data_IF_223738461653
#
_entry.id   IF_223738461653
#
_cell.length_a   1.000
_cell.length_b   1.000
_cell.length_c   1.000
_cell.angle_alpha   90.00
_cell.angle_beta   90.00
_cell.angle_gamma   90.00
#
_symmetry.space_group_name_H-M   'P 1'
#
loop_
_entity.id
_entity.type
_entity.pdbx_description
1 polymer ?
#
# COMPACT_ATOMS: atom_id res chain seq x y z
N UNK A 1 -7.14 -26.91 -6.88
CA UNK A 1 -5.83 -27.22 -6.93
C UNK A 1 -5.42 -25.57 -5.22
N UNK A 2 -4.62 -25.58 -4.62
CA UNK A 2 -4.32 -24.97 -3.35
C UNK A 2 -4.39 -23.67 -4.05
N UNK A 3 -4.55 -22.82 -3.38
CA UNK A 3 -4.12 -20.91 -3.34
C UNK A 3 -2.75 -20.88 -3.01
N UNK A 4 -1.79 -20.08 -3.95
CA UNK A 4 -0.37 -19.69 -2.83
C UNK A 4 -0.92 -19.29 -1.94
N UNK A 5 -1.95 -18.42 -1.82
CA UNK A 5 -2.62 -17.20 0.22
C UNK A 5 -2.64 -18.43 1.28
N UNK A 6 -3.17 -19.52 0.76
CA UNK A 6 -3.48 -20.63 1.70
C UNK A 6 -1.85 -21.38 2.04
N UNK A 7 -0.90 -21.29 1.86
CA UNK A 7 0.59 -22.27 2.12
C UNK A 7 1.33 -20.95 2.55
N UNK A 8 0.74 -19.70 3.25
CA UNK A 8 1.38 -18.81 3.94
C UNK A 8 0.47 -18.70 5.20
N UNK A 9 -0.55 -19.04 5.77
CA UNK A 9 -0.94 -19.20 6.62
C UNK A 9 0.13 -19.85 8.01
N UNK A 10 0.83 -19.02 9.03
CA UNK A 10 1.33 -19.54 9.47
C UNK A 10 0.56 -18.99 11.09
N UNK A 11 0.64 -20.32 11.85
CA UNK A 11 -0.81 -20.28 13.03
C UNK A 11 0.03 -19.47 14.26
N UNK A 12 1.04 -18.54 13.95
CA UNK A 12 2.03 -17.36 15.23
C UNK A 12 1.89 -16.12 14.62
N UNK A 13 0.99 -15.35 14.44
CA UNK A 13 0.76 -13.63 14.62
C UNK A 13 0.57 -13.29 15.68
N UNK A 14 1.33 -12.36 16.30
CA UNK A 14 1.46 -11.98 17.47
C UNK A 14 0.25 -10.80 17.90
N UNK A 15 -1.02 -10.66 18.51
CA UNK A 15 -1.79 -9.91 18.48
C UNK A 15 -1.32 -8.35 17.81
N UNK A 16 -0.23 -7.94 18.18
CA UNK A 16 -0.41 -6.38 17.48
C UNK A 16 0.11 -6.75 16.24
N UNK A 17 0.57 -7.40 15.83
CA UNK A 17 1.08 -8.36 14.15
C UNK A 17 -0.40 -8.97 13.41
N UNK A 18 -1.30 -9.41 14.32
CA UNK A 18 -2.40 -9.75 13.66
C UNK A 18 -3.77 -8.56 13.15
N UNK A 19 -3.33 -7.85 14.28
CA UNK A 19 -4.61 -6.28 14.02
C UNK A 19 -3.46 -5.57 12.74
N UNK A 20 -2.12 -5.35 12.97
CA UNK A 20 -1.55 -4.68 11.98
C UNK A 20 -2.27 -5.24 10.46
N UNK A 21 -2.03 -6.79 10.47
CA UNK A 21 -2.40 -7.40 9.17
C UNK A 21 -3.61 -7.37 9.22
N UNK A 22 -4.36 -7.20 9.83
CA UNK A 22 -6.18 -7.29 9.38
C UNK A 22 -6.93 -6.05 9.57
N UNK A 23 -6.28 -4.43 10.08
CA UNK A 23 -6.18 -3.40 9.47
C UNK A 23 -5.86 -2.37 8.24
N UNK A 24 -5.13 -3.13 8.02
CA UNK A 24 -3.99 -2.73 6.81
C UNK A 24 -4.91 -3.80 5.58
N UNK A 25 -5.29 -4.70 6.01
CA UNK A 25 -6.48 -5.85 5.06
C UNK A 25 -6.80 -5.10 3.94
N UNK A 26 -7.24 -4.24 4.15
CA UNK A 26 -7.85 -3.51 2.78
C UNK A 26 -7.41 -2.32 1.64
N UNK A 27 -6.11 -2.05 2.05
CA UNK A 27 -5.61 -0.71 1.29
C UNK A 27 -4.56 -0.56 1.02
N UNK A 28 -3.32 -1.27 1.24
CA UNK A 28 -2.43 -1.61 0.41
C UNK A 28 -2.80 -2.67 -0.58
N UNK A 29 -1.94 -3.13 -1.32
CA UNK A 29 -2.33 -3.77 -2.81
C UNK A 29 -2.16 -5.14 -1.83
N UNK A 30 -3.23 -5.91 -1.33
CA UNK A 30 -3.62 -7.01 -1.01
C UNK A 30 -5.06 -7.40 -0.94
N UNK A 31 -5.09 -8.59 -0.90
CA UNK A 31 -6.89 -9.12 -1.46
C UNK A 31 -6.47 -10.34 -0.35
N UNK A 32 -7.96 -10.40 0.07
CA UNK A 32 -8.60 -11.56 0.82
C UNK A 32 -9.14 -12.38 -0.43
N UNK A 33 -8.27 -13.58 -0.69
CA UNK A 33 -9.17 -15.30 -0.99
C UNK A 33 -9.69 -16.11 -0.13
N UNK A 34 -11.09 -16.08 0.46
CA UNK A 34 -11.92 -16.20 1.24
C UNK A 34 -11.57 -17.80 1.85
N UNK A 35 -10.69 -17.93 2.53
CA UNK A 35 -10.11 -19.51 3.07
C UNK A 35 -12.00 -19.90 3.39
N UNK A 36 -12.01 -21.30 3.19
CA UNK A 36 -13.33 -21.59 2.98
C UNK A 36 -14.07 -22.43 4.74
N UNK A 37 -14.50 -21.55 5.43
CA UNK A 37 -15.41 -21.35 6.71
C UNK A 37 -15.34 -22.61 7.70
N UNK A 38 -15.07 -24.03 6.45
CA UNK A 38 -15.26 -25.10 7.17
C UNK A 38 -14.03 -25.90 7.91
N UNK A 39 -12.85 -25.31 7.34
CA UNK A 39 -12.07 -25.77 7.81
C UNK A 39 -10.76 -25.50 9.34
N UNK A 40 -11.09 -24.11 10.08
CA UNK A 40 -10.24 -23.46 10.97
C UNK A 40 -11.61 -23.02 12.07
N UNK A 41 -12.62 -23.17 12.44
CA UNK A 41 -13.45 -22.51 13.17
C UNK A 41 -13.34 -22.74 15.03
N UNK A 42 -11.72 -22.88 15.22
CA UNK A 42 -11.87 -23.02 16.70
C UNK A 42 -10.36 -22.21 17.04
N UNK A 43 -10.20 -21.26 16.57
CA UNK A 43 -8.70 -20.39 16.84
C UNK A 43 -8.73 -18.66 16.25
N UNK A 44 -9.74 -18.96 15.58
CA UNK A 44 -10.07 -17.37 15.34
C UNK A 44 -11.24 -16.93 16.53
N UNK A 45 -12.05 -17.78 16.77
CA UNK A 45 -13.13 -16.86 17.23
C UNK A 45 -12.87 -16.95 19.10
N UNK A 46 -11.60 -17.28 19.33
CA UNK A 46 -11.08 -16.87 20.33
C UNK A 46 -10.10 -16.10 21.02
N UNK A 47 -9.92 -14.90 19.97
CA UNK A 47 -9.34 -13.85 19.87
C UNK A 47 -10.01 -12.45 19.59
N UNK A 48 -11.40 -12.93 19.05
CA UNK A 48 -11.78 -11.40 18.23
C UNK A 48 -12.50 -11.20 19.04
N UNK A 49 -12.86 -11.58 20.47
CA UNK A 49 -13.70 -11.24 21.20
C UNK A 49 -13.43 -9.43 21.75
N UNK A 50 -11.93 -9.19 22.13
CA UNK A 50 -11.26 -8.21 22.79
C UNK A 50 -11.30 -6.98 21.30
N UNK A 51 -11.56 -7.16 20.46
CA UNK A 51 -11.14 -6.20 19.08
C UNK A 51 -12.16 -6.01 18.26
N UNK A 52 -12.93 -4.74 18.74
CA UNK A 52 -13.72 -3.82 18.24
C UNK A 52 -12.99 -3.45 17.16
N UNK A 53 -13.76 -4.10 16.16
CA UNK A 53 -13.51 -3.88 14.74
C UNK A 53 -14.51 -2.59 13.82
N UNK A 54 -14.67 -1.55 14.50
CA UNK A 54 -15.81 -0.93 13.57
C UNK A 54 -14.92 -0.62 12.29
N UNK A 55 -15.46 -1.38 11.32
CA UNK A 55 -15.46 -1.13 10.11
C UNK A 55 -16.08 -0.05 9.63
N UNK A 56 -15.71 1.16 9.08
CA UNK A 56 -16.58 2.01 8.24
C UNK A 56 -15.84 2.09 6.75
N UNK A 57 -16.37 1.89 5.68
CA UNK A 57 -16.44 1.38 4.35
C UNK A 57 -16.85 3.04 3.98
N UNK A 58 -16.05 4.01 3.75
CA UNK A 58 -16.09 5.61 2.92
C UNK A 58 -15.58 5.46 1.33
N UNK A 59 -16.36 5.26 0.47
CA UNK A 59 -16.01 6.38 -0.68
C UNK A 59 -16.47 7.52 -0.47
N UNK A 60 -15.54 8.86 -1.10
CA UNK A 60 -15.44 10.07 -0.62
C UNK A 60 -15.02 10.52 0.35
N UNK A 61 -13.84 10.35 0.93
CA UNK A 61 -12.74 11.41 1.60
C UNK A 61 -12.63 11.20 3.30
N UNK A 62 -13.17 10.03 3.52
CA UNK A 62 -13.24 9.61 5.16
C UNK A 62 -12.45 8.89 6.06
N UNK A 63 -11.48 8.87 6.68
CA UNK A 63 -10.20 7.67 7.10
C UNK A 63 -11.56 6.03 7.59
N UNK A 64 -10.97 5.14 7.02
CA UNK A 64 -10.84 4.02 7.51
C UNK A 64 -9.88 3.94 8.78
N UNK A 65 -11.00 3.88 9.93
CA UNK A 65 -10.17 3.76 11.13
C UNK A 65 -10.83 2.56 12.03
N UNK A 66 -10.06 1.79 12.93
CA UNK A 66 -10.06 0.98 13.89
C UNK A 66 -9.70 0.95 15.24
N UNK A 67 -10.30 0.79 16.69
CA UNK A 67 -10.10 1.43 17.74
C UNK A 67 -10.00 0.54 18.52
N UNK A 68 -8.93 0.67 19.50
CA UNK A 68 -8.78 -0.54 20.28
C UNK A 68 -9.18 -0.27 21.39
N UNK A 69 -9.96 -0.33 22.49
CA UNK A 69 -11.05 1.00 23.12
C UNK A 69 -10.23 -0.07 24.52
N UNK A 70 -9.57 -0.99 24.86
CA UNK A 70 -8.18 -1.52 25.81
C UNK A 70 -7.70 -0.90 25.89
N UNK A 71 -6.70 -0.68 25.00
CA UNK A 71 -5.27 0.28 24.70
C UNK A 71 -5.37 1.47 24.43
N UNK A 72 -6.32 2.20 24.28
CA UNK A 72 -6.48 3.75 24.22
C UNK A 72 -5.63 4.16 22.63
N UNK A 73 -5.55 3.00 21.85
CA UNK A 73 -4.85 3.29 20.62
C UNK A 73 -6.33 2.82 19.60
N UNK A 74 -5.71 3.48 18.48
CA UNK A 74 -6.35 3.31 17.14
C UNK A 74 -5.34 3.36 15.87
N UNK A 75 -5.59 2.80 14.50
CA UNK A 75 -5.07 2.42 13.61
C UNK A 75 -5.95 2.77 12.68
N UNK A 76 -5.79 4.06 11.73
CA UNK A 76 -6.27 4.52 10.99
C UNK A 76 -5.50 4.35 9.28
N UNK A 77 -6.53 4.38 8.47
CA UNK A 77 -6.13 4.67 7.00
C UNK A 77 -6.53 5.31 6.43
N UNK A 78 -6.10 5.92 5.41
CA UNK A 78 -6.32 7.36 4.96
C UNK A 78 -5.81 6.93 3.78
N UNK A 79 -6.71 7.23 2.68
CA UNK A 79 -6.69 7.00 0.80
C UNK A 79 -6.35 8.34 0.29
N UNK A 80 -4.50 8.44 0.06
CA UNK A 80 -4.40 9.34 -0.47
C UNK A 80 -3.38 8.77 -1.48
N UNK A 81 -3.16 7.96 -2.63
CA UNK A 81 -2.53 7.48 -3.04
C UNK A 81 -1.23 8.30 -3.71
N UNK A 82 -1.57 9.67 -3.80
CA UNK A 82 -0.15 10.30 -4.63
C UNK A 82 -0.19 11.17 -3.57
N UNK A 83 -0.44 11.16 -2.11
CA UNK A 83 -0.67 12.02 -1.33
C UNK A 83 -0.85 13.53 -1.50
N UNK A 84 -0.58 14.19 -2.31
CA UNK A 84 -1.14 15.72 -3.24
C UNK A 84 -2.65 15.04 -3.83
N UNK A 85 -3.07 16.30 -3.92
CA UNK A 85 -4.70 16.41 -4.12
C UNK A 85 -4.99 16.07 -5.91
N UNK A 86 -6.14 15.24 -5.97
CA UNK A 86 -6.42 15.23 -7.28
C UNK A 86 -8.04 15.55 -7.15
N UNK A 87 -8.21 16.50 -7.99
CA UNK A 87 -9.24 17.60 -8.20
C UNK A 87 -10.12 17.26 -9.86
N UNK A 88 -11.71 17.76 -9.79
CA UNK A 88 -12.32 17.30 -10.88
C UNK A 88 -12.22 19.07 -11.49
N UNK A 89 -11.27 19.37 -13.00
CA UNK A 89 -11.79 20.94 -12.82
C UNK A 89 -12.67 20.86 -14.10
N UNK A 90 -12.79 21.50 -14.90
CA UNK A 90 -13.90 21.39 -16.08
C UNK A 90 -14.15 20.32 -16.86
N UNK A 91 -15.27 20.18 -17.24
CA UNK A 91 -15.35 19.19 -18.13
C UNK A 91 -15.23 17.49 -17.69
N UNK A 92 -15.04 17.52 -16.22
CA UNK A 92 -14.72 16.24 -15.45
C UNK A 92 -13.39 15.74 -15.89
N UNK A 93 -12.47 16.79 -16.11
CA UNK A 93 -11.26 16.70 -16.20
C UNK A 93 -10.21 16.36 -14.74
N UNK A 94 -9.59 15.11 -14.94
CA UNK A 94 -9.34 14.98 -13.30
C UNK A 94 -7.52 15.65 -13.52
N UNK A 95 -7.56 16.65 -12.44
CA UNK A 95 -6.44 17.75 -12.41
C UNK A 95 -5.58 17.56 -11.01
N UNK A 96 -3.95 16.39 -11.51
CA UNK A 96 -3.27 16.28 -10.78
C UNK A 96 -2.62 17.68 -10.03
N UNK A 97 -2.74 17.93 -8.59
CA UNK A 97 -2.15 19.62 -7.85
C UNK A 97 -1.11 18.82 -7.32
N UNK A 98 0.29 18.99 -8.17
CA UNK A 98 1.51 18.81 -7.75
C UNK A 98 2.30 19.48 -6.47
N UNK A 99 1.45 20.51 -5.98
CA UNK A 99 1.97 21.61 -5.11
C UNK A 99 0.75 21.69 -3.86
N UNK A 100 -0.47 21.43 -4.25
CA UNK A 100 -1.38 21.10 -2.78
C UNK A 100 -1.51 19.58 -2.35
N UNK A 101 -1.76 19.95 -0.97
CA UNK A 101 -1.92 18.55 0.17
C UNK A 101 -2.28 18.93 0.82
N UNK A 102 -2.85 19.48 1.71
CA UNK A 102 -3.69 20.60 2.84
C UNK A 102 -4.58 19.95 2.49
N UNK A 103 -5.57 19.59 1.62
CA UNK A 103 -7.01 18.87 1.80
C UNK A 103 -6.68 17.20 2.17
N UNK A 104 -5.85 16.67 1.64
CA UNK A 104 -5.56 14.80 2.47
C UNK A 104 -4.79 14.90 3.60
N UNK A 105 -3.75 16.16 3.83
CA UNK A 105 -3.49 16.48 4.71
C UNK A 105 -4.33 16.29 6.44
N UNK A 106 -5.18 16.66 6.48
CA UNK A 106 -5.98 17.65 7.25
C UNK A 106 -6.43 16.96 8.36
N UNK A 107 -6.56 14.99 8.24
CA UNK A 107 -6.37 14.15 9.36
C UNK A 107 -4.65 13.35 9.68
N UNK A 108 -4.03 14.28 9.47
CA UNK A 108 -2.19 13.46 9.61
C UNK A 108 -1.75 14.12 11.26
N UNK A 109 -2.45 15.62 10.95
CA UNK A 109 -1.92 16.35 11.97
C UNK A 109 -2.29 16.07 13.45
N UNK A 110 -1.48 15.33 14.69
CA UNK A 110 -1.94 15.05 15.91
C UNK A 110 -1.55 13.75 16.21
N UNK A 111 -1.56 12.82 14.73
CA UNK A 111 -1.03 11.57 14.86
C UNK A 111 0.13 11.36 15.54
N UNK A 112 0.25 10.30 16.59
CA UNK A 112 1.64 9.43 16.93
C UNK A 112 2.39 8.91 16.23
N UNK A 113 2.14 8.29 14.83
CA UNK A 113 2.85 7.55 14.06
C UNK A 113 2.07 7.68 12.85
N UNK A 114 2.77 7.95 11.68
CA UNK A 114 2.68 8.30 10.73
C UNK A 114 3.20 7.47 9.66
N UNK A 115 2.76 6.71 8.74
CA UNK A 115 3.19 5.51 7.88
C UNK A 115 2.56 5.65 6.36
N UNK A 116 3.59 6.67 5.47
CA UNK A 116 3.13 6.53 4.77
C UNK A 116 3.37 5.80 3.33
N UNK A 117 2.87 5.57 2.46
CA UNK A 117 3.71 4.93 1.06
C UNK A 117 2.94 5.30 -0.30
N UNK A 118 3.50 6.10 -1.27
CA UNK A 118 3.05 6.37 -2.41
C UNK A 118 4.19 6.25 -3.93
N UNK A 119 3.90 4.95 -4.52
CA UNK A 119 4.62 4.86 -5.28
C UNK A 119 4.37 3.94 -6.78
N UNK A 120 2.87 3.57 -6.56
CA UNK A 120 2.47 2.57 -7.84
C UNK A 120 1.76 3.77 -8.84
N UNK A 121 0.93 4.30 -8.23
CA UNK A 121 0.17 5.15 -9.10
C UNK A 121 0.99 6.53 -9.85
N UNK A 122 2.01 6.61 -9.77
CA UNK A 122 2.99 7.71 -10.38
C UNK A 122 3.57 6.57 -11.72
N UNK A 123 3.41 5.34 -11.74
CA UNK A 123 4.12 4.54 -13.21
C UNK A 123 2.83 4.46 -13.62
N UNK A 124 1.16 5.15 -13.26
CA UNK A 124 0.20 5.03 -14.31
C UNK A 124 0.79 5.70 -15.51
N UNK A 125 -0.53 5.38 -16.95
CA UNK A 125 -0.08 5.56 -18.08
C UNK A 125 -0.90 5.10 -18.61
N UNK A 126 -1.29 5.95 -20.03
CA UNK A 126 -2.40 5.35 -20.82
C UNK A 126 -3.92 5.46 -20.26
N UNK A 127 -4.48 4.53 -20.50
CA UNK A 127 -6.16 4.64 -19.47
C UNK A 127 -5.79 4.04 -18.20
N UNK A 128 -4.71 3.32 -17.83
CA UNK A 128 -4.65 3.31 -16.27
C UNK A 128 -4.48 4.46 -14.99
N UNK A 129 -4.23 5.64 -15.97
CA UNK A 129 -3.83 6.49 -15.56
C UNK A 129 -5.29 7.85 -14.69
N UNK A 130 -4.42 8.51 -13.58
CA UNK A 130 -5.89 8.89 -12.38
C UNK A 130 -5.70 9.92 -13.03
N UNK A 131 -5.05 10.71 -13.84
CA UNK A 131 -5.13 12.01 -13.84
C UNK A 131 -5.17 12.13 -15.28
N UNK A 132 -5.91 13.61 -15.93
CA UNK A 132 -5.78 13.83 -17.64
C UNK A 132 -4.69 14.78 -17.48
N UNK A 133 -4.44 16.01 -16.20
CA UNK A 133 -3.72 16.89 -15.87
C UNK A 133 -2.52 17.34 -14.93
N UNK A 134 -1.83 17.75 -15.59
CA UNK A 134 -1.02 18.59 -13.85
C UNK A 134 -1.45 19.87 -14.09
N UNK A 135 -0.76 20.10 -12.52
CA UNK A 135 -1.07 21.78 -12.13
C UNK A 135 -0.33 21.82 -11.33
N UNK A 136 0.79 23.29 -11.22
CA UNK A 136 1.54 24.00 -10.25
C UNK A 136 1.11 25.32 -10.26
N UNK A 137 0.73 25.65 -9.05
CA UNK A 137 0.35 27.44 -8.97
C UNK A 137 -0.64 27.43 -10.26
N UNK A 138 -0.67 28.37 -10.83
CA UNK A 138 -2.12 28.58 -11.92
C UNK A 138 -1.97 28.32 -13.47
N UNK A 139 -0.31 27.22 -13.57
CA UNK A 139 -0.31 26.60 -14.75
C UNK A 139 -0.91 25.25 -15.06
N UNK A 140 -1.47 25.08 -15.96
CA UNK A 140 -1.75 23.93 -16.37
C UNK A 140 -0.97 22.83 -17.38
N UNK A 141 -0.27 21.73 -16.81
CA UNK A 141 0.54 20.90 -17.45
C UNK A 141 -0.01 20.47 -18.09
N UNK A 142 0.06 20.05 -19.56
CA UNK A 142 -0.87 18.66 -20.39
C UNK A 142 0.69 17.69 -20.38
N UNK A 143 2.00 17.20 -20.72
CA UNK A 143 2.92 16.78 -20.16
C UNK A 143 3.91 16.89 -19.68
N UNK A 144 4.10 15.66 -18.78
CA UNK A 144 5.29 15.87 -17.56
C UNK A 144 5.60 14.46 -17.89
N UNK A 145 7.07 14.16 -17.70
CA UNK A 145 7.94 12.94 -17.35
C UNK A 145 6.71 12.20 -15.59
N UNK A 146 6.53 11.22 -15.42
CA UNK A 146 5.76 10.56 -14.52
C UNK A 146 7.02 10.81 -13.22
N UNK A 147 7.91 10.50 -13.71
CA UNK A 147 9.11 10.50 -12.58
C UNK A 147 9.67 12.31 -11.76
N UNK A 148 9.35 13.28 -12.59
CA UNK A 148 9.04 14.53 -12.24
C UNK A 148 8.11 14.77 -11.67
N UNK A 149 6.41 14.62 -11.58
CA UNK A 149 5.76 14.73 -11.38
C UNK A 149 5.35 13.93 -9.85
N UNK A 150 6.12 12.52 -9.93
CA UNK A 150 6.45 12.09 -8.62
C UNK A 150 7.49 12.93 -7.93
N UNK A 151 8.32 13.33 -8.19
CA UNK A 151 9.52 14.07 -7.41
C UNK A 151 8.85 15.81 -6.74
N UNK A 152 7.79 16.02 -7.74
CA UNK A 152 7.36 17.07 -7.14
C UNK A 152 6.23 17.18 -6.10
N UNK A 153 5.20 16.30 -6.21
CA UNK A 153 4.40 15.39 -5.41
C UNK A 153 5.03 15.00 -4.21
N UNK A 154 5.96 14.39 -4.13
CA UNK A 154 6.78 13.74 -2.84
C UNK A 154 7.55 14.58 -2.38
N UNK A 155 8.07 15.95 -2.87
CA UNK A 155 8.63 17.34 -2.28
C UNK A 155 7.88 17.79 -1.81
N UNK A 156 6.08 17.78 -2.37
CA UNK A 156 5.57 19.24 -1.14
C UNK A 156 4.90 18.58 -0.50
N UNK A 157 5.14 16.60 0.06
CA UNK A 157 4.76 16.02 1.37
C UNK A 157 5.92 15.60 2.08
N UNK A 158 7.08 16.20 1.88
CA UNK A 158 8.35 16.67 2.52
C UNK A 158 8.49 18.00 3.05
N UNK A 159 7.70 18.97 2.16
CA UNK A 159 7.72 20.37 2.99
C UNK A 159 6.17 20.41 3.50
N UNK A 160 5.52 19.90 3.61
CA UNK A 160 4.33 19.81 4.49
C UNK A 160 4.19 19.20 5.93
N UNK A 161 5.42 17.94 5.97
CA UNK A 161 5.89 17.05 6.80
C UNK A 161 6.76 18.05 7.72
N UNK A 162 8.19 18.74 7.37
CA UNK A 162 8.86 19.70 7.92
C UNK A 162 8.26 21.22 8.58
N UNK A 163 7.00 21.20 8.01
CA UNK A 163 6.55 22.65 8.27
C UNK A 163 5.15 22.26 9.07
N UNK A 164 4.51 20.82 9.83
CA UNK A 164 3.39 20.89 10.43
C UNK A 164 3.73 19.70 11.07
N UNK A 165 4.78 18.88 11.27
CA UNK A 165 5.01 18.23 12.17
C UNK A 165 6.09 18.34 13.66
N UNK A 166 6.32 17.74 14.84
CA UNK A 166 7.15 17.86 15.63
C UNK A 166 7.81 16.80 15.83
N UNK A 167 9.26 16.45 16.01
CA UNK A 167 9.73 14.93 15.63
C UNK A 167 9.97 14.34 17.50
N UNK A 168 9.58 15.20 18.23
CA UNK A 168 9.30 15.12 19.62
C UNK A 168 8.16 14.41 19.82
N UNK A 169 6.53 14.44 18.75
CA UNK A 169 5.40 14.33 19.01
C UNK A 169 4.60 13.46 17.78
N UNK A 170 5.76 12.76 17.09
CA UNK A 170 4.97 12.59 16.10
C UNK A 170 6.26 11.61 15.41
N UNK A 171 6.17 10.34 15.16
CA UNK A 171 7.07 9.09 14.54
C UNK A 171 6.91 9.30 12.67
N UNK A 172 7.54 9.53 11.72
CA UNK A 172 7.19 9.31 10.24
C UNK A 172 8.18 8.20 10.27
N UNK A 173 7.21 7.46 9.52
CA UNK A 173 7.89 6.17 8.45
C UNK A 173 7.53 6.08 7.23
N UNK A 174 8.23 6.06 5.92
CA UNK A 174 8.04 5.99 4.99
C UNK A 174 8.38 4.75 4.39
N UNK A 175 6.87 4.00 3.88
CA UNK A 175 6.80 2.69 3.17
C UNK A 175 7.56 2.10 2.00
N UNK A 176 8.61 1.70 1.23
CA UNK A 176 9.14 1.80 0.01
C UNK A 176 8.31 1.32 -0.71
N UNK A 177 8.59 1.32 -2.28
CA UNK A 177 7.88 0.68 -3.23
C UNK A 177 7.74 -0.76 -2.84
N UNK A 178 6.25 -1.46 -2.81
CA UNK A 178 5.95 -3.14 -3.17
C UNK A 178 6.50 -3.61 -4.68
N UNK A 179 6.84 -4.03 -5.07
CA UNK A 179 6.82 -4.43 -6.23
C UNK A 179 6.24 -5.54 -6.80
N UNK A 180 5.61 -5.17 -8.34
CA UNK A 180 4.58 -5.80 -8.94
C UNK A 180 5.42 -6.87 -9.92
N UNK A 181 5.27 -8.04 -10.16
CA UNK A 181 5.16 -9.33 -10.57
C UNK A 181 4.74 -9.07 -12.24
N UNK A 182 3.90 -8.20 -12.60
CA UNK A 182 3.20 -8.25 -13.70
C UNK A 182 4.16 -8.39 -15.55
N UNK A 183 5.53 -8.49 -15.64
CA UNK A 183 5.97 -7.82 -16.26
C UNK A 183 7.34 -8.64 -17.06
N UNK A 184 8.00 -10.15 -16.09
CA UNK A 184 9.18 -10.07 -16.69
C UNK A 184 8.81 -11.65 -17.21
N UNK A 185 9.49 -11.68 -18.51
CA UNK A 185 9.42 -12.91 -19.45
C UNK A 185 8.47 -13.77 -19.64
N UNK A 186 7.22 -13.00 -19.53
CA UNK A 186 5.61 -14.06 -19.83
C UNK A 186 5.10 -14.66 -19.02
N UNK A 187 5.96 -14.75 -17.99
CA UNK A 187 5.29 -15.45 -16.46
C UNK A 187 4.86 -14.46 -15.16
N UNK A 188 3.28 -14.45 -15.48
CA UNK A 188 3.06 -13.74 -14.37
C UNK A 188 3.18 -14.50 -12.81
N UNK A 189 2.82 -13.57 -12.05
CA UNK A 189 3.10 -14.19 -10.96
C UNK A 189 2.17 -15.90 -10.65
N UNK A 190 1.29 -16.84 -11.75
CA UNK A 190 0.73 -17.46 -11.93
C UNK A 190 1.44 -18.84 -11.59
N UNK A 191 1.15 -19.32 -10.82
CA UNK A 191 1.42 -20.81 -10.61
C UNK A 191 3.15 -20.68 -9.92
N UNK A 192 3.62 -19.41 -9.22
CA UNK A 192 4.61 -19.29 -8.17
C UNK A 192 3.78 -19.89 -6.47
N UNK A 193 5.12 -20.77 -6.56
CA UNK A 193 4.79 -21.20 -4.64
C UNK A 193 5.70 -21.27 -3.86
N UNK A 194 6.89 -20.85 -4.41
CA UNK A 194 8.26 -20.65 -3.67
C UNK A 194 8.71 -19.36 -3.58
N UNK A 195 9.53 -18.22 -2.84
CA UNK A 195 10.36 -17.34 -2.97
C UNK A 195 11.04 -17.41 -4.07
N UNK A 196 11.87 -16.32 -4.82
CA UNK A 196 12.83 -16.48 -6.00
C UNK A 196 14.07 -16.97 -4.62
N UNK A 197 15.11 -17.84 -5.16
CA UNK A 197 15.63 -17.71 -4.83
C UNK A 197 17.09 -16.82 -5.23
N UNK A 198 17.44 -16.85 -6.37
CA UNK A 198 18.28 -15.70 -6.66
C UNK A 198 17.69 -14.55 -7.92
N UNK A 199 18.06 -13.11 -7.78
CA UNK A 199 17.94 -12.22 -9.25
C UNK A 199 19.46 -12.66 -9.95
N UNK A 200 18.98 -12.59 -11.16
CA UNK A 200 20.78 -12.42 -11.89
C UNK A 200 20.38 -10.78 -12.14
N UNK A 201 19.56 -9.75 -11.89
CA UNK A 201 19.63 -8.40 -11.45
C UNK A 201 18.73 -7.74 -10.39
N UNK A 202 19.16 -7.16 -9.76
CA UNK A 202 17.91 -6.56 -8.70
C UNK A 202 17.65 -5.03 -9.23
N UNK A 203 16.37 -5.15 -10.07
CA UNK A 203 16.04 -3.76 -10.45
C UNK A 203 15.86 -2.81 -9.58
N UNK A 204 16.24 -1.92 -9.02
CA UNK A 204 15.88 -0.84 -8.26
C UNK A 204 14.40 0.48 -9.26
N UNK A 205 13.55 0.28 -8.58
CA UNK A 205 12.23 1.18 -8.80
C UNK A 205 12.86 2.61 -9.62
N UNK A 206 12.20 3.43 -10.50
CA UNK A 206 12.70 4.58 -10.71
C UNK A 206 11.92 5.40 -9.31
N UNK A 207 10.87 5.43 -8.81
CA UNK A 207 10.12 5.98 -7.91
C UNK A 207 11.07 6.01 -6.39
N UNK A 208 11.52 4.91 -6.05
CA UNK A 208 12.25 4.25 -5.00
C UNK A 208 13.67 5.37 -5.03
N UNK A 209 13.86 5.64 -5.83
CA UNK A 209 15.35 6.55 -6.47
C UNK A 209 14.49 7.83 -5.99
N UNK A 210 13.80 8.27 -6.39
CA UNK A 210 13.21 9.68 -6.05
C UNK A 210 12.51 10.05 -4.61
N UNK A 211 12.28 9.29 -4.06
CA UNK A 211 11.76 8.96 -2.80
C UNK A 211 13.33 9.60 -2.06
N UNK A 212 14.16 8.35 -2.18
CA UNK A 212 15.14 8.41 -1.43
C UNK A 212 16.03 9.31 -1.39
N UNK A 213 16.05 10.28 -2.71
CA UNK A 213 16.24 11.65 -2.99
C UNK A 213 16.04 12.76 -2.46
N UNK A 214 13.73 12.28 -2.36
CA UNK A 214 13.32 13.66 -1.23
C UNK A 214 13.68 13.45 0.26
N UNK A 215 14.01 12.38 0.69
CA UNK A 215 14.22 11.92 2.03
C UNK A 215 15.28 12.99 2.42
N UNK A 216 16.33 12.51 1.38
CA UNK A 216 18.01 13.08 1.89
C UNK A 216 17.89 14.70 2.05
N UNK A 217 16.88 15.77 1.69
CA UNK A 217 16.53 16.74 1.60
C UNK A 217 15.78 17.31 2.66
N UNK A 218 15.23 16.41 3.76
CA UNK A 218 13.70 16.88 4.49
C UNK A 218 14.58 17.09 5.91
N UNK A 219 14.43 18.09 6.52
CA UNK A 219 14.83 18.42 7.64
C UNK A 219 13.96 17.45 8.94
N UNK A 220 13.09 16.70 8.48
CA UNK A 220 12.34 15.90 9.56
C UNK A 220 12.61 14.90 9.41
N UNK A 221 13.39 14.22 10.50
CA UNK A 221 13.53 12.95 10.20
C UNK A 221 13.01 11.99 10.01
N UNK A 222 13.00 10.88 9.04
CA UNK A 222 11.64 10.35 8.69
C UNK A 222 12.38 8.57 8.85
N UNK A 223 12.00 7.95 8.52
CA UNK A 223 12.60 6.49 8.44
C UNK A 223 12.04 5.61 7.39
N UNK A 224 13.12 5.51 6.80
CA UNK A 224 12.48 4.75 5.43
C UNK A 224 12.34 2.92 5.98
N UNK A 225 11.13 2.78 5.23
CA UNK A 225 10.87 1.24 6.15
C UNK A 225 11.14 0.90 4.46
N UNK A 226 12.81 0.15 4.36
CA UNK A 226 12.71 -0.22 2.98
C UNK A 226 12.65 -2.06 2.79
N UNK A 227 11.33 -1.95 1.97
CA UNK A 227 10.48 -3.26 1.75
C UNK A 227 10.62 -3.84 0.70
N UNK A 228 11.65 -2.58 -0.25
CA UNK A 228 11.11 -2.85 -1.99
C UNK A 228 12.01 -4.54 -2.03
N UNK A 229 12.97 -5.12 -1.90
CA UNK A 229 14.23 -5.43 -2.18
C UNK A 229 13.94 -7.30 -1.27
N UNK A 230 13.50 -7.13 -0.25
CA UNK A 230 12.85 -8.24 0.10
C UNK A 230 11.91 -8.89 -0.33
N UNK A 231 10.84 -8.19 -0.52
CA UNK A 231 9.82 -8.22 -1.54
C UNK A 231 9.57 -8.79 -2.44
N UNK A 232 10.80 -8.36 -3.28
CA UNK A 232 10.91 -8.62 -4.84
C UNK A 232 11.00 -10.13 -5.07
N UNK A 233 11.80 -11.00 -3.80
CA UNK A 233 11.77 -12.33 -3.93
C UNK A 233 10.35 -13.15 -3.95
N UNK A 234 9.63 -12.69 -3.19
CA UNK A 234 8.17 -13.17 -2.85
C UNK A 234 7.19 -13.17 -3.98
N UNK A 235 7.62 -13.70 -5.12
CA UNK A 235 6.88 -13.64 -6.16
C UNK A 235 5.35 -14.70 -5.83
N UNK A 236 5.78 -15.44 -5.11
CA UNK A 236 4.49 -16.58 -4.55
C UNK A 236 3.49 -15.60 -3.63
N UNK A 237 3.88 -14.85 -3.32
CA UNK A 237 2.72 -14.29 -2.38
C UNK A 237 1.63 -13.56 -2.39
N UNK A 238 2.03 -13.29 -4.16
CA UNK A 238 0.53 -12.83 -4.82
C UNK A 238 -0.66 -13.77 -4.79
N UNK A 239 -1.65 -13.41 -5.13
CA UNK A 239 -3.08 -14.19 -4.84
C UNK A 239 -3.40 -14.84 -6.32
N UNK A 240 -2.54 -13.69 -7.34
CA UNK A 240 -2.52 -14.21 -9.06
C UNK A 240 -3.58 -14.22 -9.29
N UNK A 241 -4.75 -15.42 -9.36
CA UNK A 241 -5.68 -15.91 -10.04
C UNK A 241 -7.02 -15.64 -8.99
N UNK A 242 -6.59 -15.94 -7.73
CA UNK A 242 -7.47 -16.28 -6.66
C UNK A 242 -7.95 -14.53 -6.02
N UNK A 243 -7.66 -13.74 -6.70
CA UNK A 243 -7.99 -12.36 -6.01
C UNK A 243 -9.33 -11.99 -5.98
N UNK A 244 -10.35 -12.78 -6.61
CA UNK A 244 -11.75 -12.92 -6.45
C UNK A 244 -12.22 -13.78 -6.59
N UNK A 245 -13.18 -14.10 -5.76
CA UNK A 245 -14.28 -15.45 -5.45
C UNK A 245 -14.77 -15.49 -6.93
N UNK A 246 -14.18 -16.19 -7.77
CA UNK A 246 -14.37 -16.14 -9.19
C UNK A 246 -14.54 -18.01 -9.60
N UNK A 247 -15.91 -18.25 -9.71
CA UNK A 247 -15.88 -19.76 -9.75
C UNK A 247 -14.94 -20.66 -10.82
N UNK A 248 -14.64 -22.04 -10.25
CA UNK A 248 -14.26 -22.77 -10.94
C UNK A 248 -13.89 -22.74 -12.16
N UNK A 249 -15.15 -22.24 -12.55
CA UNK A 249 -15.05 -22.63 -14.15
C UNK A 249 -14.05 -21.94 -14.80
N UNK A 250 -14.03 -20.56 -14.43
CA UNK A 250 -13.43 -19.39 -15.42
C UNK A 250 -12.19 -19.77 -14.85
N UNK A 251 -11.71 -20.53 -14.02
CA UNK A 251 -10.26 -20.27 -13.80
C UNK A 251 -8.98 -21.30 -14.99
N UNK A 252 -10.01 -22.17 -15.54
CA UNK A 252 -9.65 -22.93 -17.10
C UNK A 252 -9.22 -22.17 -18.14
N UNK A 253 -9.59 -20.36 -18.35
CA UNK A 253 -9.85 -19.99 -19.14
C UNK A 253 -8.30 -18.97 -19.63
N UNK A 254 -7.41 -19.35 -20.52
CA UNK A 254 -6.32 -19.00 -21.33
C UNK A 254 -6.35 -16.81 -21.49
N UNK A 255 -6.46 -16.49 -20.71
CA UNK A 255 -6.01 -15.25 -20.61
C UNK A 255 -6.22 -14.48 -19.01
N UNK A 256 -6.69 -14.81 -18.23
CA UNK A 256 -7.24 -13.90 -16.89
C UNK A 256 -6.07 -13.35 -15.94
N UNK A 257 -6.92 -12.14 -16.09
CA UNK A 257 -5.25 -11.23 -15.20
C UNK A 257 -5.39 -11.47 -14.26
N UNK A 258 -4.22 -12.29 -13.85
CA UNK A 258 -3.36 -12.36 -12.51
C UNK A 258 -3.22 -10.92 -11.48
N UNK A 259 -3.42 -11.31 -10.60
CA UNK A 259 -3.37 -9.58 -9.78
C UNK A 259 -2.29 -10.35 -9.02
N UNK A 260 -0.99 -9.57 -9.75
CA UNK A 260 0.47 -9.75 -9.31
C UNK A 260 1.15 -8.17 -8.81
N UNK A 261 -0.02 -7.59 -8.11
CA UNK A 261 0.20 -6.42 -7.64
C UNK A 261 -0.07 -6.61 -6.30
N UNK A 262 -1.01 -6.77 -5.62
CA UNK A 262 -1.45 -7.24 -4.53
C UNK A 262 -1.13 -8.74 -3.80
N UNK A 263 -0.82 -8.38 -2.40
CA UNK A 263 -0.47 -9.49 -1.35
C UNK A 263 -1.68 -10.56 -1.00
N UNK A 264 -1.79 -11.65 -0.69
CA UNK A 264 -2.21 -12.53 0.19
C UNK A 264 -2.28 -12.43 1.38
N UNK A 265 -3.05 -12.91 2.49
CA UNK A 265 -3.07 -12.34 3.61
C UNK A 265 -3.60 -13.72 4.44
N UNK A 266 -2.91 -13.86 5.84
CA UNK A 266 -1.71 -14.03 6.29
C UNK A 266 -0.36 -14.32 4.65
N UNK A 267 0.60 -13.39 4.95
CA UNK A 267 1.99 -13.07 4.14
C UNK A 267 2.68 -12.32 4.19
N UNK A 268 2.83 -11.75 2.83
CA UNK A 268 3.67 -10.55 2.75
C UNK A 268 4.28 -9.44 3.45
N UNK A 269 2.62 -8.63 3.94
CA UNK A 269 2.35 -7.77 4.34
C UNK A 269 2.90 -7.77 5.83
N UNK A 270 2.87 -9.05 6.47
CA UNK A 270 2.63 -9.49 8.07
C UNK A 270 4.30 -8.86 8.31
N UNK A 271 5.35 -9.31 7.51
CA UNK A 271 6.77 -9.27 7.61
C UNK A 271 7.06 -7.30 7.87
N UNK A 272 6.29 -6.68 6.48
CA UNK A 272 6.48 -5.62 6.91
C UNK A 272 5.50 -5.22 7.99
N UNK A 273 4.77 -5.46 8.32
CA UNK A 273 4.45 -5.08 10.02
C UNK A 273 5.23 -5.39 11.48
N UNK A 274 6.07 -6.56 11.08
CA UNK A 274 6.44 -6.76 11.69
C UNK A 274 7.65 -6.04 12.41
N UNK A 275 8.44 -5.61 11.02
CA UNK A 275 9.14 -4.55 10.49
C UNK A 275 8.77 -2.91 11.18
N UNK A 276 7.28 -2.67 11.40
CA UNK A 276 6.80 -1.53 11.74
C UNK A 276 7.20 -1.70 12.83
N UNK A 277 6.68 -2.61 14.23
CA UNK A 277 6.64 -3.06 14.98
C UNK A 277 8.22 -2.18 15.62
N UNK A 278 9.12 -3.04 14.80
CA UNK A 278 10.50 -2.53 15.56
C UNK A 278 10.61 -1.38 15.68
N UNK A 279 9.95 0.11 14.57
CA UNK A 279 10.25 0.75 14.44
C UNK A 279 9.55 1.94 15.53
N UNK A 280 8.66 1.47 15.80
CA UNK A 280 7.79 2.37 16.90
C UNK A 280 8.01 2.24 18.45
#
# INVERSE_FOLDING_TARGET
>A
MLSPCASMAKPKLHLLSFLLCTILLSFFHCTFSLINPEDETSWIDMETEDINVVQSLFFNGFPCYVQLQDFETSIEFFWAPLLVELKKGAGNKRILHLDLIEENARCWKGVDVLVFDSAHWWTHSGQTRSWDYYMEGNSIITNMNPMVACQKGLSTWARWVDLNLDPRRTRVIFRSMSPRHNRLNGRKCYKQRKPLQFFSHIHVPEPLVVLKGVLKRMRFPVYLQDITTMTAFRRDGHPSVYSKAMSEERQKGTGLSSDCSHWCLPGVPDIWNEMLSTLI
#
